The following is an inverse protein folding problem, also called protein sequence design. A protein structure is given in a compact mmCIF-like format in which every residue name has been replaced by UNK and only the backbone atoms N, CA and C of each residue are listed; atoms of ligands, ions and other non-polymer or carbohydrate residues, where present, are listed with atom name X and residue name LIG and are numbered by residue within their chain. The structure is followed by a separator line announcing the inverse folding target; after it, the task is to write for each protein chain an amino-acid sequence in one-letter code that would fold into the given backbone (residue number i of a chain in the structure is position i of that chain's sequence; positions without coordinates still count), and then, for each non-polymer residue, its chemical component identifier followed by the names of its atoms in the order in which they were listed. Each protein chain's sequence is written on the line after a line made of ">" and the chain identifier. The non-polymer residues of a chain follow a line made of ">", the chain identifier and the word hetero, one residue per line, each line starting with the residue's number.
data_IF_575273839420
#
_entry.id   IF_575273839420
#
_cell.length_a   1.000
_cell.length_b   1.000
_cell.length_c   1.000
_cell.angle_alpha   90.00
_cell.angle_beta   90.00
_cell.angle_gamma   90.00
#
_symmetry.space_group_name_H-M   'P 1'
#
loop_
_entity.id
_entity.type
_entity.pdbx_description
1 polymer ?
#
# COMPACT_ATOMS: atom_id res chain seq x y z
N UNK A 1 3.46 -62.22 27.76
CA UNK A 1 2.53 -61.68 28.83
C UNK A 1 2.83 -60.18 29.28
N UNK A 2 1.09 -59.64 28.91
CA UNK A 2 0.61 -58.35 29.27
C UNK A 2 1.00 -57.59 30.77
N UNK A 3 1.72 -56.79 30.93
CA UNK A 3 0.94 -55.81 32.99
C UNK A 3 0.31 -55.10 32.00
N UNK A 4 -1.01 -55.07 32.30
CA UNK A 4 -2.42 -54.13 32.21
C UNK A 4 -1.62 -52.68 33.69
N UNK A 5 -1.58 -51.49 33.06
CA UNK A 5 -1.77 -50.39 33.98
C UNK A 5 -2.87 -49.95 33.52
N UNK A 6 -3.83 -49.51 34.58
CA UNK A 6 -4.91 -48.47 35.06
C UNK A 6 -4.47 -46.95 35.03
N UNK A 7 -5.33 -46.38 34.01
CA UNK A 7 -5.65 -44.91 33.88
C UNK A 7 -5.93 -44.47 35.34
N UNK A 8 -5.74 -43.56 35.95
CA UNK A 8 -6.36 -42.69 36.97
C UNK A 8 -6.67 -41.13 36.47
N UNK A 9 -7.95 -40.85 36.83
CA UNK A 9 -8.60 -39.70 36.26
C UNK A 9 -8.14 -38.49 36.51
N UNK A 10 -7.37 -37.60 35.91
CA UNK A 10 -6.86 -35.94 36.86
C UNK A 10 -8.13 -35.21 37.05
N UNK A 11 -8.01 -34.63 38.13
CA UNK A 11 -9.15 -33.54 38.54
C UNK A 11 -8.52 -32.53 38.14
N UNK A 12 -9.82 -31.91 37.32
CA UNK A 12 -10.23 -30.50 36.86
C UNK A 12 -10.13 -29.59 38.23
N UNK A 13 -9.48 -28.84 38.20
CA UNK A 13 -9.73 -27.76 39.13
C UNK A 13 -10.16 -26.63 38.90
N UNK A 14 -11.53 -26.17 38.82
CA UNK A 14 -12.56 -25.10 38.55
C UNK A 14 -11.49 -24.21 39.06
N UNK A 15 -11.49 -23.20 39.13
CA UNK A 15 -11.22 -21.47 39.53
C UNK A 15 -12.69 -20.62 39.85
N UNK A 16 -12.68 -20.21 40.76
CA UNK A 16 -14.23 -19.46 41.15
C UNK A 16 -14.14 -18.09 40.11
N UNK A 17 -14.68 -18.09 39.85
CA UNK A 17 -15.20 -16.36 38.93
C UNK A 17 -15.43 -15.42 40.36
N UNK A 18 -15.02 -14.27 40.85
CA UNK A 18 -15.04 -13.36 41.49
C UNK A 18 -16.17 -12.34 40.72
N UNK A 19 -16.87 -12.50 41.23
CA UNK A 19 -18.26 -11.66 40.71
C UNK A 19 -18.55 -10.20 41.95
N UNK A 20 -17.92 -9.40 41.21
CA UNK A 20 -18.37 -8.14 41.98
C UNK A 20 -19.59 -7.16 41.71
N UNK A 21 -20.54 -7.14 42.65
CA UNK A 21 -21.75 -6.88 42.75
C UNK A 21 -21.54 -5.63 43.08
N UNK A 22 -21.49 -4.53 42.07
CA UNK A 22 -22.07 -2.94 42.43
C UNK A 22 -23.36 -2.81 43.18
N UNK A 23 -23.78 -2.00 44.27
CA UNK A 23 -24.77 -1.95 44.93
C UNK A 23 -24.83 -0.21 44.45
N UNK A 24 -25.37 0.32 43.93
CA UNK A 24 -25.59 2.01 43.85
C UNK A 24 -27.02 2.25 43.66
N UNK A 25 -27.45 2.36 44.71
CA UNK A 25 -28.88 2.89 45.19
C UNK A 25 -29.72 3.64 44.21
N UNK A 26 -30.90 3.01 44.66
CA UNK A 26 -32.31 3.60 44.20
C UNK A 26 -32.74 4.76 45.16
N UNK A 27 -32.95 6.01 44.35
CA UNK A 27 -32.94 7.02 45.31
C UNK A 27 -34.06 8.11 44.23
N UNK A 28 -35.43 7.73 44.64
CA UNK A 28 -36.17 8.68 43.51
C UNK A 28 -36.71 9.89 44.26
N UNK A 29 -36.71 11.26 43.45
CA UNK A 29 -36.83 12.33 43.99
C UNK A 29 -37.10 13.17 42.83
N UNK A 30 -38.14 13.90 42.67
CA UNK A 30 -38.57 14.75 41.27
C UNK A 30 -37.64 15.92 41.17
N UNK A 31 -37.80 16.57 40.50
CA UNK A 31 -37.63 18.08 40.06
C UNK A 31 -35.64 18.73 39.51
N UNK A 32 -36.20 18.90 38.36
CA UNK A 32 -34.87 20.22 38.19
C UNK A 32 -34.38 19.35 36.44
N UNK A 33 -34.94 19.63 35.76
CA UNK A 33 -34.16 18.93 34.23
C UNK A 33 -32.95 20.68 33.64
N UNK A 34 -32.39 20.19 34.47
CA UNK A 34 -30.88 20.18 34.48
C UNK A 34 -30.26 19.57 33.65
N UNK A 35 -30.44 19.34 31.88
CA UNK A 35 -29.40 18.75 30.85
C UNK A 35 -27.85 19.26 31.25
N UNK A 36 -27.29 18.56 32.16
CA UNK A 36 -25.82 18.51 32.28
C UNK A 36 -25.19 17.93 30.88
N UNK A 37 -25.54 18.57 29.51
CA UNK A 37 -24.90 17.99 28.12
C UNK A 37 -23.54 18.20 28.52
N UNK A 38 -22.63 17.02 28.68
CA UNK A 38 -21.22 17.39 28.63
C UNK A 38 -20.98 17.91 27.24
N UNK A 39 -19.58 18.59 27.83
CA UNK A 39 -19.04 19.35 26.31
C UNK A 39 -18.66 18.83 25.27
N UNK A 40 -19.37 18.83 24.19
CA UNK A 40 -19.10 18.15 22.93
C UNK A 40 -17.77 18.19 22.69
N UNK A 41 -17.50 17.12 22.51
CA UNK A 41 -16.11 16.56 22.22
C UNK A 41 -15.05 17.86 21.18
N UNK A 42 -13.96 18.24 21.83
CA UNK A 42 -13.38 19.06 20.46
C UNK A 42 -12.52 18.76 19.22
N UNK A 43 -12.48 17.57 19.67
CA UNK A 43 -11.70 16.46 18.87
C UNK A 43 -12.61 15.24 17.99
N UNK A 44 -12.34 14.41 17.37
CA UNK A 44 -12.82 13.29 16.82
C UNK A 44 -11.75 12.43 16.44
N UNK A 45 -11.92 10.76 16.79
CA UNK A 45 -10.57 10.04 16.03
C UNK A 45 -11.62 9.50 15.01
N UNK A 46 -10.46 9.33 14.05
CA UNK A 46 -10.72 8.40 12.71
C UNK A 46 -10.00 7.66 12.10
N UNK A 47 -10.78 7.23 11.38
CA UNK A 47 -10.03 5.85 10.99
C UNK A 47 -10.18 5.63 9.36
N UNK A 48 -8.86 5.51 8.76
CA UNK A 48 -9.27 5.60 7.07
C UNK A 48 -8.61 4.21 6.77
N UNK A 49 -9.86 3.21 6.69
CA UNK A 49 -9.23 2.21 6.44
C UNK A 49 -9.31 1.97 4.47
N UNK A 50 -8.31 1.20 4.41
CA UNK A 50 -7.55 1.08 2.39
C UNK A 50 -8.38 -0.75 2.08
N UNK A 51 -8.59 -0.40 0.98
CA UNK A 51 -9.05 -2.19 0.56
C UNK A 51 -8.18 -1.84 -1.24
N UNK A 52 -7.81 -2.21 -1.42
CA UNK A 52 -7.47 -2.85 -3.28
C UNK A 52 -8.74 -3.15 -3.75
N UNK A 53 -8.92 -2.96 -4.92
CA UNK A 53 -10.16 -3.45 -6.25
C UNK A 53 -9.32 -3.49 -7.25
N UNK A 54 -10.20 -4.44 -8.15
CA UNK A 54 -10.00 -4.15 -9.58
C UNK A 54 -11.61 -4.13 -9.90
N UNK A 55 -11.42 -3.04 -10.90
CA UNK A 55 -12.77 -2.43 -10.88
C UNK A 55 -13.51 -2.47 -9.34
N UNK A 56 -14.71 -2.70 -9.58
CA UNK A 56 -16.02 -2.42 -8.24
C UNK A 56 -15.33 -3.62 -7.34
N UNK A 57 -14.54 -4.47 -7.71
CA UNK A 57 -14.60 -5.98 -7.12
C UNK A 57 -13.36 -5.36 -6.02
N UNK A 58 -13.41 -5.77 -4.23
CA UNK A 58 -12.73 -5.52 -3.56
C UNK A 58 -11.81 -7.02 -3.26
N UNK A 59 -10.44 -7.09 -3.69
CA UNK A 59 -9.79 -8.28 -3.52
C UNK A 59 -9.58 -8.57 -1.69
N UNK A 60 -9.73 -9.96 -1.43
CA UNK A 60 -9.17 -10.18 -0.23
C UNK A 60 -7.95 -10.45 -0.14
N UNK A 61 -7.33 -9.90 0.23
CA UNK A 61 -5.72 -10.03 -0.17
C UNK A 61 -5.30 -10.87 1.23
N UNK A 62 -4.94 -11.88 0.94
CA UNK A 62 -4.08 -12.82 1.67
C UNK A 62 -2.95 -13.52 1.36
N UNK A 63 -2.87 -14.97 1.42
CA UNK A 63 -1.85 -15.54 0.81
C UNK A 63 -1.85 -15.38 -0.87
N UNK A 64 -0.34 -14.60 -1.37
CA UNK A 64 -0.10 -13.97 -2.71
C UNK A 64 -0.05 -15.52 -3.70
N UNK A 65 0.16 -16.51 -3.21
CA UNK A 65 0.00 -17.69 -3.53
C UNK A 65 -1.66 -17.74 -4.19
N UNK A 66 -2.38 -17.27 -3.74
CA UNK A 66 -4.23 -17.22 -3.90
C UNK A 66 -4.52 -16.35 -3.93
N UNK A 67 -3.82 -14.93 -4.03
CA UNK A 67 -4.82 -13.53 -4.51
C UNK A 67 -4.33 -13.62 -6.08
N UNK A 68 -5.34 -13.81 -6.91
CA UNK A 68 -5.50 -13.64 -8.49
C UNK A 68 -5.96 -12.74 -8.30
N UNK A 69 -5.75 -11.79 -9.57
CA UNK A 69 -6.22 -10.77 -10.36
C UNK A 69 -6.38 -10.96 -11.46
N UNK A 70 -7.77 -11.02 -12.03
CA UNK A 70 -8.20 -11.04 -13.39
C UNK A 70 -8.27 -9.06 -14.17
N UNK A 71 -8.22 -9.61 -15.30
CA UNK A 71 -8.79 -8.02 -15.53
C UNK A 71 -7.39 -6.87 -15.70
N UNK A 72 -6.46 -7.12 -15.08
CA UNK A 72 -5.24 -6.30 -14.59
C UNK A 72 -4.04 -7.15 -16.27
N UNK A 73 -4.00 -7.79 -16.39
CA UNK A 73 -3.61 -8.24 -17.16
C UNK A 73 -4.26 -8.35 -18.77
N UNK A 74 -3.40 -8.29 -19.70
CA UNK A 74 -4.13 -8.66 -21.16
C UNK A 74 -3.03 -9.06 -21.81
N UNK A 75 -3.29 -10.37 -22.64
CA UNK A 75 -2.65 -11.04 -23.45
C UNK A 75 -3.13 -11.32 -25.00
N UNK A 76 -2.65 -10.48 -26.47
CA UNK A 76 -3.07 -10.06 -26.95
C UNK A 76 -4.86 -9.77 -27.33
N UNK A 77 -4.76 -8.41 -26.55
CA UNK A 77 -6.31 -7.91 -26.40
C UNK A 77 -7.26 -8.80 -25.08
N UNK A 78 -6.50 -10.42 -24.95
CA UNK A 78 -7.73 -10.95 -23.91
C UNK A 78 -7.15 -10.98 -22.84
N UNK A 79 -8.33 -10.63 -21.74
CA UNK A 79 -7.66 -10.91 -20.50
C UNK A 79 -7.12 -12.03 -19.68
N UNK A 80 -5.96 -11.70 -19.19
CA UNK A 80 -5.23 -13.21 -18.43
C UNK A 80 -5.21 -12.56 -17.15
N UNK A 81 -5.54 -13.71 -16.22
CA UNK A 81 -5.21 -13.66 -14.41
C UNK A 81 -3.41 -13.54 -14.16
N UNK A 82 -3.55 -12.88 -12.99
CA UNK A 82 -2.17 -12.67 -12.60
C UNK A 82 -2.29 -12.90 -10.89
N UNK A 83 -0.97 -13.20 -10.25
CA UNK A 83 -0.95 -12.87 -9.18
C UNK A 83 -0.15 -12.03 -8.97
N UNK A 84 -0.37 -11.29 -7.28
CA UNK A 84 -0.54 -10.38 -7.01
C UNK A 84 0.48 -10.49 -5.63
N UNK A 85 1.78 -10.25 -5.69
CA UNK A 85 2.74 -10.51 -5.05
C UNK A 85 3.83 -9.91 -3.61
N UNK A 86 3.04 -8.52 -4.18
CA UNK A 86 3.47 -6.99 -3.58
C UNK A 86 2.08 -6.04 -3.77
N UNK A 87 1.97 -5.62 -2.39
CA UNK A 87 1.25 -3.74 -2.56
C UNK A 87 1.25 -3.15 -1.69
N UNK A 88 2.00 -2.60 -1.60
CA UNK A 88 2.77 -1.43 -0.66
C UNK A 88 2.79 -0.03 -1.29
N UNK A 89 2.67 0.94 -0.43
CA UNK A 89 2.58 2.04 -0.73
C UNK A 89 2.70 3.49 0.40
N UNK A 90 2.98 4.26 0.18
CA UNK A 90 3.04 5.39 1.40
C UNK A 90 2.40 6.31 1.24
N UNK A 91 1.34 6.67 1.87
CA UNK A 91 0.39 7.90 2.07
C UNK A 91 1.00 8.92 3.31
N UNK A 92 1.34 9.94 2.45
CA UNK A 92 1.98 11.53 3.06
C UNK A 92 1.10 12.16 3.74
N UNK A 93 0.70 13.31 4.59
CA UNK A 93 0.21 14.28 4.86
C UNK A 93 -1.51 14.47 4.43
N UNK A 94 -1.67 13.52 5.16
CA UNK A 94 -3.38 12.93 4.98
C UNK A 94 -4.27 13.87 5.88
N UNK A 95 -4.80 14.55 5.14
CA UNK A 95 -5.92 15.36 5.40
C UNK A 95 -7.67 15.11 5.18
N UNK A 96 -8.34 15.54 5.71
CA UNK A 96 -10.22 14.89 5.78
C UNK A 96 -10.30 16.75 5.25
N UNK A 97 -11.41 16.61 4.47
CA UNK A 97 -12.20 17.81 3.54
C UNK A 97 -12.82 17.99 4.01
N UNK A 98 -13.18 19.35 4.52
CA UNK A 98 -14.73 19.63 4.95
C UNK A 98 -15.58 20.01 3.64
N UNK A 99 -16.96 20.37 3.81
CA UNK A 99 -17.70 20.73 2.49
C UNK A 99 -17.35 22.08 1.95
N UNK A 100 -16.74 23.15 2.86
CA UNK A 100 -16.25 24.59 1.95
C UNK A 100 -14.90 23.98 1.38
N UNK A 101 -14.59 22.50 1.15
CA UNK A 101 -13.27 22.41 0.56
C UNK A 101 -11.70 22.69 1.52
N UNK A 102 -11.92 22.96 2.61
CA UNK A 102 -10.47 23.40 3.89
C UNK A 102 -10.13 21.84 3.96
N UNK A 103 -8.90 21.82 4.13
CA UNK A 103 -8.33 20.61 4.21
C UNK A 103 -7.59 20.71 5.97
N UNK A 104 -8.10 19.95 6.79
CA UNK A 104 -7.92 19.22 7.96
C UNK A 104 -6.50 18.44 7.67
N UNK A 105 -5.18 18.66 8.91
CA UNK A 105 -4.60 17.70 8.95
C UNK A 105 -4.94 16.84 10.22
N UNK A 106 -4.76 14.91 9.60
CA UNK A 106 -5.14 13.89 10.47
C UNK A 106 -3.79 14.11 11.37
N UNK A 107 -3.84 14.09 12.77
CA UNK A 107 -3.16 13.99 13.78
C UNK A 107 -2.81 12.91 13.83
N UNK A 108 -1.87 12.22 13.33
CA UNK A 108 -1.81 10.66 13.37
C UNK A 108 -1.41 9.48 14.87
N UNK A 109 -2.37 9.20 15.27
CA UNK A 109 -1.55 7.85 16.23
C UNK A 109 -0.13 7.21 16.06
N UNK A 110 0.75 7.30 16.52
CA UNK A 110 2.03 6.65 16.15
C UNK A 110 2.30 5.18 16.30
N UNK A 111 2.49 4.74 15.65
CA UNK A 111 3.03 3.11 15.45
C UNK A 111 4.26 2.76 14.64
N UNK A 112 4.42 1.29 14.00
CA UNK A 112 5.55 1.04 13.67
C UNK A 112 4.93 1.43 12.10
N UNK A 113 3.92 1.95 11.79
CA UNK A 113 3.14 1.93 10.32
C UNK A 113 3.01 3.30 10.05
N UNK A 114 2.49 4.43 10.77
CA UNK A 114 2.34 5.56 10.73
C UNK A 114 3.40 6.44 11.73
N UNK A 115 3.87 7.68 11.62
CA UNK A 115 4.81 8.37 12.51
C UNK A 115 4.56 9.98 11.51
N UNK A 116 5.09 10.79 12.40
CA UNK A 116 5.47 11.83 12.41
C UNK A 116 6.73 11.97 11.76
N UNK A 117 7.23 12.65 10.86
CA UNK A 117 8.23 12.99 10.11
C UNK A 117 8.93 14.17 9.72
N UNK A 118 9.64 14.99 10.66
CA UNK A 118 9.90 16.04 11.11
C UNK A 118 8.10 16.78 10.86
N UNK A 119 8.10 18.32 9.96
CA UNK A 119 6.77 18.24 10.06
C UNK A 119 5.47 17.43 9.26
N UNK A 120 6.26 16.77 8.62
CA UNK A 120 5.20 16.26 7.78
C UNK A 120 4.71 14.74 8.75
N UNK A 121 3.75 14.01 7.85
CA UNK A 121 3.51 12.52 8.61
C UNK A 121 3.43 11.89 7.01
N UNK A 122 3.80 10.56 7.75
CA UNK A 122 3.79 9.40 6.61
C UNK A 122 2.95 8.10 7.55
N UNK A 123 2.94 7.04 6.79
CA UNK A 123 2.12 6.06 6.88
C UNK A 123 2.51 4.70 5.98
N UNK A 124 2.88 3.97 6.06
CA UNK A 124 2.58 2.49 4.82
C UNK A 124 1.59 1.56 5.18
N UNK A 125 0.21 2.14 3.86
CA UNK A 125 -0.33 1.15 3.66
C UNK A 125 0.65 -0.23 2.83
N UNK A 126 -0.04 -1.54 3.73
CA UNK A 126 0.92 -2.52 3.61
C UNK A 126 -0.72 -3.85 3.53
N UNK A 127 -0.58 -4.73 1.99
CA UNK A 127 -1.39 -5.34 1.61
C UNK A 127 -0.87 -7.05 1.91
N UNK A 128 0.70 -6.97 2.11
CA UNK A 128 1.20 -8.09 2.10
C UNK A 128 1.67 -8.67 3.22
N UNK A 129 2.60 -10.12 3.25
CA UNK A 129 2.36 -10.35 4.55
C UNK A 129 3.87 -11.65 4.31
N UNK A 130 4.53 -11.14 3.64
CA UNK A 130 6.31 -11.76 3.85
C UNK A 130 5.96 -12.70 2.75
N UNK A 131 4.78 -13.92 2.80
CA UNK A 131 4.94 -15.21 2.36
C UNK A 131 5.19 -15.75 0.74
N UNK A 132 5.42 -14.30 -0.01
CA UNK A 132 6.16 -14.22 -1.43
C UNK A 132 7.07 -15.05 -1.73
N UNK A 133 7.26 -15.65 -2.42
CA UNK A 133 8.41 -16.64 -2.67
C UNK A 133 9.09 -15.93 -3.84
N UNK A 134 8.02 -15.44 -5.03
CA UNK A 134 8.37 -14.68 -6.13
C UNK A 134 9.32 -13.07 -5.94
N UNK A 135 8.75 -13.08 -4.83
CA UNK A 135 9.20 -11.88 -4.29
C UNK A 135 10.12 -11.48 -2.87
N UNK A 136 10.81 -11.62 -3.09
CA UNK A 136 12.01 -11.25 -1.81
C UNK A 136 12.14 -10.16 -0.83
N UNK A 137 11.66 -10.06 0.34
CA UNK A 137 11.24 -8.75 0.82
C UNK A 137 10.25 -7.68 1.68
N UNK A 138 9.05 -9.32 1.91
CA UNK A 138 8.04 -8.38 2.59
C UNK A 138 7.88 -8.67 3.86
N UNK A 139 7.05 -7.83 4.58
CA UNK A 139 7.05 -7.71 5.93
C UNK A 139 6.22 -8.61 6.32
N UNK A 140 6.07 -9.40 7.79
CA UNK A 140 5.54 -10.28 8.54
C UNK A 140 3.70 -9.77 8.55
N UNK A 141 4.00 -8.29 8.84
CA UNK A 141 2.71 -8.05 9.23
C UNK A 141 1.77 -6.92 8.29
N UNK A 142 0.20 -7.11 8.47
CA UNK A 142 0.01 -6.11 7.34
C UNK A 142 -0.63 -4.47 8.16
N UNK A 143 -0.33 -3.65 6.93
CA UNK A 143 -1.57 -2.32 7.85
C UNK A 143 -2.22 -1.72 6.64
N UNK A 144 -3.61 -2.23 6.37
CA UNK A 144 -4.45 -1.42 5.28
C UNK A 144 -5.38 -0.45 6.43
N UNK A 145 -4.82 0.74 7.26
CA UNK A 145 -6.01 1.17 7.84
C UNK A 145 -4.56 2.52 8.47
N UNK A 146 -4.87 3.92 8.37
CA UNK A 146 -4.60 5.19 9.34
C UNK A 146 -5.22 5.34 10.07
N UNK A 147 -4.69 5.60 11.49
CA UNK A 147 -5.64 5.85 12.82
C UNK A 147 -5.38 7.11 13.57
N UNK A 148 -5.74 8.83 13.68
CA UNK A 148 -5.52 9.09 14.38
C UNK A 148 -7.04 10.27 14.83
N UNK A 149 -6.86 11.64 15.03
CA UNK A 149 -8.05 12.68 15.32
C UNK A 149 -7.58 13.82 14.80
N UNK A 150 -8.73 14.50 14.00
CA UNK A 150 -8.97 15.56 14.01
C UNK A 150 -10.07 16.58 14.49
N UNK A 151 -10.55 17.83 14.65
CA UNK A 151 -11.34 18.37 15.04
C UNK A 151 -13.00 17.58 14.75
N UNK A 152 -13.74 18.16 15.65
CA UNK A 152 -15.05 17.61 15.71
C UNK A 152 -15.71 18.03 14.15
N UNK A 153 -16.28 17.24 13.78
CA UNK A 153 -17.17 18.01 12.25
C UNK A 153 -17.01 16.84 11.21
N UNK A 154 -18.07 17.47 10.04
CA UNK A 154 -18.06 16.89 8.91
C UNK A 154 -17.06 16.53 8.20
N UNK A 155 -16.63 15.67 7.67
CA UNK A 155 -15.92 15.31 6.59
C UNK A 155 -15.93 14.53 5.09
N UNK A 156 -16.12 15.28 3.84
CA UNK A 156 -16.76 14.75 2.47
C UNK A 156 -15.74 14.66 2.08
N UNK A 157 -14.75 14.43 2.01
CA UNK A 157 -13.25 14.11 1.12
C UNK A 157 -12.08 13.81 1.68
N UNK A 158 -10.77 13.39 1.02
CA UNK A 158 -9.71 12.95 1.72
C UNK A 158 -8.66 13.57 0.92
N UNK A 159 -7.20 13.98 0.85
CA UNK A 159 -6.34 14.60 0.30
C UNK A 159 -5.10 13.74 1.28
N UNK A 160 -3.97 13.50 0.33
CA UNK A 160 -2.96 13.17 0.87
C UNK A 160 -1.61 13.16 -0.70
N UNK A 161 -0.81 12.78 -0.04
CA UNK A 161 0.60 12.80 -1.20
C UNK A 161 0.80 10.99 -1.25
N UNK A 162 0.69 10.79 -2.57
CA UNK A 162 1.37 9.54 -3.09
C UNK A 162 2.74 9.24 -2.83
N UNK A 163 3.26 8.83 -1.95
CA UNK A 163 4.88 8.84 -1.70
C UNK A 163 5.39 9.52 -0.33
N UNK A 164 6.75 9.34 -0.52
CA UNK A 164 7.70 9.66 0.86
C UNK A 164 7.86 11.41 0.73
N UNK A 165 7.74 12.07 1.97
CA UNK A 165 8.32 13.48 1.61
C UNK A 165 9.74 13.97 1.38
N UNK A 166 10.17 14.35 0.80
CA UNK A 166 11.46 14.93 0.36
C UNK A 166 12.45 14.81 1.54
N UNK A 167 12.22 15.18 2.67
CA UNK A 167 12.89 15.84 3.61
C UNK A 167 12.90 14.48 4.01
N UNK A 168 12.51 13.22 4.03
CA UNK A 168 12.77 12.22 4.53
C UNK A 168 13.00 10.97 3.67
N UNK A 169 12.88 11.27 1.81
CA UNK A 169 13.19 10.16 0.97
C UNK A 169 14.09 9.45 1.60
N UNK A 170 15.34 10.12 0.82
CA UNK A 170 16.95 9.91 1.19
C UNK A 170 17.51 9.81 2.71
N UNK A 171 16.51 10.10 3.70
CA UNK A 171 17.14 10.03 5.18
C UNK A 171 18.24 8.43 5.71
N UNK A 172 18.92 8.14 6.31
CA UNK A 172 19.58 7.36 6.65
C UNK A 172 18.90 6.01 7.39
N UNK A 173 18.27 5.14 6.87
CA UNK A 173 17.26 3.93 7.07
C UNK A 173 17.73 2.94 8.68
N UNK A 174 19.17 3.37 8.94
CA UNK A 174 19.44 2.50 10.52
C UNK A 174 19.82 3.39 11.49
N UNK A 175 18.95 4.73 11.53
CA UNK A 175 19.25 5.58 12.10
C UNK A 175 17.88 5.67 13.13
N UNK A 176 17.92 5.50 14.64
CA UNK A 176 16.49 5.29 16.03
C UNK A 176 16.12 6.97 15.36
N UNK A 177 15.99 7.63 14.96
CA UNK A 177 15.80 8.85 14.63
C UNK A 177 14.71 8.81 13.74
N UNK A 178 15.19 7.88 12.51
CA UNK A 178 14.39 7.45 11.25
C UNK A 178 12.55 7.35 11.87
N UNK A 179 11.92 7.72 11.01
CA UNK A 179 10.22 7.10 11.44
C UNK A 179 10.19 5.55 10.81
N UNK A 180 9.91 5.18 12.22
CA UNK A 180 9.80 3.37 11.78
C UNK A 180 8.94 3.10 10.57
N UNK A 181 8.01 4.07 10.01
CA UNK A 181 7.71 3.25 8.55
C UNK A 181 8.19 3.08 7.61
N UNK A 182 9.55 4.17 7.39
CA UNK A 182 10.27 4.13 6.38
C UNK A 182 12.12 3.86 6.73
N UNK A 183 12.25 3.12 8.11
CA UNK A 183 13.69 2.64 8.73
C UNK A 183 14.05 0.99 7.72
N UNK A 184 14.66 0.85 8.35
CA UNK A 184 15.73 -0.73 7.74
C UNK A 184 14.74 -2.06 8.08
N UNK A 185 13.61 -1.58 9.24
CA UNK A 185 12.61 -2.70 9.24
C UNK A 185 11.38 -2.89 8.30
N UNK A 186 11.08 -2.56 7.29
CA UNK A 186 10.67 -2.42 6.10
C UNK A 186 11.17 -2.70 5.06
N UNK A 187 11.66 -3.97 4.87
CA UNK A 187 12.37 -4.94 3.63
C UNK A 187 11.53 -4.37 2.84
N UNK A 188 12.16 -4.57 0.94
CA UNK A 188 11.92 -4.38 -0.14
C UNK A 188 11.10 -2.98 -0.48
N UNK A 189 10.89 -2.15 0.18
CA UNK A 189 11.12 -0.44 0.19
C UNK A 189 12.10 0.28 -0.03
N UNK A 190 13.43 -0.14 -0.24
CA UNK A 190 14.62 0.13 -0.38
C UNK A 190 14.73 0.71 -2.11
N UNK A 191 14.83 1.76 -2.48
CA UNK A 191 15.36 2.31 -3.82
C UNK A 191 16.29 2.99 -4.01
N UNK A 192 17.28 2.15 -5.30
CA UNK A 192 18.54 2.45 -5.49
C UNK A 192 18.88 3.81 -5.93
N UNK A 193 17.77 4.70 -6.54
CA UNK A 193 18.50 5.67 -7.43
C UNK A 193 19.10 7.18 -6.23
N UNK A 194 19.58 7.70 -5.08
CA UNK A 194 20.33 6.89 -4.43
C UNK A 194 20.10 6.54 -3.27
N UNK A 195 19.30 5.98 -3.03
CA UNK A 195 19.22 5.21 -1.42
C UNK A 195 17.73 5.96 -1.07
N UNK A 196 17.03 6.20 -2.02
CA UNK A 196 15.62 6.81 -1.52
C UNK A 196 14.56 5.47 -1.28
N UNK A 197 13.59 5.71 -1.26
CA UNK A 197 12.03 4.58 -0.77
C UNK A 197 11.13 4.96 -2.04
N UNK A 198 11.20 3.25 -2.19
CA UNK A 198 9.71 2.84 -3.26
C UNK A 198 8.64 3.58 -2.51
N UNK A 199 8.35 4.57 -3.12
CA UNK A 199 6.70 5.11 -2.87
C UNK A 199 5.45 4.51 -2.77
N UNK A 200 5.63 3.43 -4.11
CA UNK A 200 4.66 2.23 -4.40
C UNK A 200 5.46 0.79 -5.32
N UNK A 201 5.29 -0.25 -4.26
CA UNK A 201 5.78 -1.52 -4.71
C UNK A 201 4.24 -2.20 -5.16
N UNK A 202 4.16 -2.41 -6.35
CA UNK A 202 3.14 -3.31 -6.91
C UNK A 202 3.95 -4.35 -7.86
N UNK A 203 3.52 -6.18 -7.54
CA UNK A 203 3.70 -6.82 -8.26
C UNK A 203 3.48 -7.37 -8.83
N UNK A 204 3.31 -8.17 -9.88
CA UNK A 204 2.05 -9.37 -10.77
C UNK A 204 3.16 -9.76 -11.12
N UNK A 205 2.72 -11.33 -11.35
CA UNK A 205 3.06 -12.80 -11.80
C UNK A 205 1.96 -13.03 -12.70
N UNK A 206 1.79 -12.96 -14.15
CA UNK A 206 0.65 -12.91 -14.69
C UNK A 206 1.12 -14.59 -15.32
N UNK A 207 -0.15 -15.67 -15.35
CA UNK A 207 -0.28 -16.74 -15.66
C UNK A 207 0.97 -16.96 -17.15
N UNK A 208 1.98 -17.66 -17.33
CA UNK A 208 2.62 -18.24 -18.26
C UNK A 208 1.71 -18.49 -19.37
N UNK A 209 1.90 -18.16 -20.82
CA UNK A 209 1.97 -18.07 -22.04
C UNK A 209 1.38 -19.36 -22.31
N UNK A 210 2.28 -20.76 -22.03
CA UNK A 210 2.34 -21.72 -22.41
C UNK A 210 2.09 -22.97 -21.53
N UNK A 211 2.03 -22.55 -19.68
CA UNK A 211 1.66 -23.77 -18.89
C UNK A 211 0.19 -23.19 -18.45
N UNK A 212 -0.57 -22.83 -18.09
CA UNK A 212 -2.14 -22.97 -17.76
C UNK A 212 -1.74 -23.04 -16.09
N UNK A 213 -2.26 -22.17 -15.12
CA UNK A 213 -1.66 -21.85 -13.95
C UNK A 213 -0.67 -21.98 -13.29
N UNK A 214 0.22 -21.79 -13.98
CA UNK A 214 1.93 -21.12 -13.72
C UNK A 214 1.73 -19.89 -13.87
N UNK A 215 2.49 -19.39 -12.73
CA UNK A 215 2.93 -17.78 -12.55
C UNK A 215 3.77 -17.94 -12.49
N UNK A 216 4.80 -18.10 -13.35
CA UNK A 216 6.31 -18.01 -13.46
C UNK A 216 6.17 -18.04 -15.01
N UNK A 217 7.41 -17.18 -15.34
CA UNK A 217 7.78 -16.89 -16.82
C UNK A 217 6.30 -16.61 -17.98
N UNK A 218 5.75 -15.17 -16.98
CA UNK A 218 4.73 -14.62 -17.41
C UNK A 218 4.70 -13.62 -18.57
N UNK A 219 5.30 -12.76 -18.36
CA UNK A 219 6.12 -11.92 -18.83
C UNK A 219 7.36 -11.88 -19.81
N UNK A 220 6.43 -11.59 -20.86
CA UNK A 220 7.16 -12.02 -22.77
C UNK A 220 8.20 -10.70 -22.54
N UNK A 221 9.79 -11.05 -23.11
CA UNK A 221 10.46 -9.57 -23.52
C UNK A 221 10.28 -9.87 -24.80
N UNK A 222 10.18 -7.95 -25.21
CA UNK A 222 9.71 -7.96 -26.52
C UNK A 222 10.19 -6.70 -27.02
N UNK A 223 10.72 -6.55 -28.35
CA UNK A 223 11.55 -5.51 -29.05
C UNK A 223 10.18 -4.11 -28.87
N UNK A 224 11.10 -3.20 -29.72
CA UNK A 224 9.70 -1.68 -29.48
C UNK A 224 9.07 -1.64 -30.15
N UNK A 225 8.94 -2.47 -31.18
CA UNK A 225 8.01 -2.71 -32.18
C UNK A 225 6.85 -3.76 -31.92
N UNK A 226 7.17 -4.62 -30.71
CA UNK A 226 5.83 -5.36 -30.39
C UNK A 226 6.44 -6.95 -30.65
N UNK A 227 6.81 -6.95 -31.41
CA UNK A 227 7.65 -8.48 -31.63
C UNK A 227 8.58 -9.27 -30.74
N UNK A 228 8.81 -10.65 -31.11
CA UNK A 228 9.50 -11.38 -29.44
C UNK A 228 10.73 -10.99 -29.68
N UNK A 229 11.44 -10.72 -28.63
CA UNK A 229 12.85 -10.28 -28.74
C UNK A 229 13.71 -11.72 -28.63
N UNK A 230 14.43 -11.89 -29.59
CA UNK A 230 15.53 -13.14 -29.75
C UNK A 230 16.79 -12.41 -29.02
N UNK A 231 18.01 -13.60 -28.96
CA UNK A 231 18.92 -13.82 -28.34
C UNK A 231 19.78 -14.50 -29.36
N UNK A 232 21.33 -14.20 -29.39
CA UNK A 232 22.18 -15.25 -30.51
C UNK A 232 23.14 -15.34 -29.50
N UNK A 233 23.06 -17.01 -29.05
CA UNK A 233 24.39 -17.40 -28.83
C UNK A 233 25.03 -18.33 -29.47
N UNK A 234 26.39 -18.48 -30.13
CA UNK A 234 27.01 -19.41 -30.72
C UNK A 234 26.38 -19.62 -31.79
N UNK A 235 25.55 -19.19 -33.09
CA UNK A 235 25.44 -18.81 -33.98
C UNK A 235 23.78 -19.35 -34.03
N UNK A 236 22.97 -19.90 -32.35
CA UNK A 236 21.61 -19.90 -32.55
C UNK A 236 21.14 -18.91 -31.84
N UNK A 237 20.23 -18.90 -32.66
CA UNK A 237 18.93 -17.80 -32.49
C UNK A 237 17.69 -18.16 -31.43
N UNK A 238 17.29 -17.58 -30.85
CA UNK A 238 16.20 -18.52 -29.86
C UNK A 238 15.53 -16.67 -29.14
N UNK A 239 14.07 -16.98 -28.68
CA UNK A 239 13.59 -16.45 -27.70
C UNK A 239 14.16 -15.95 -26.56
N UNK A 240 14.26 -14.97 -26.31
CA UNK A 240 14.97 -14.00 -24.94
C UNK A 240 14.17 -14.65 -24.40
N UNK A 241 14.59 -15.42 -22.88
CA UNK A 241 13.96 -15.75 -21.71
C UNK A 241 12.91 -14.83 -21.06
N UNK A 242 11.76 -15.24 -20.99
CA UNK A 242 10.50 -14.58 -20.17
C UNK A 242 11.03 -14.74 -18.80
N UNK A 243 10.46 -13.39 -18.13
CA UNK A 243 10.33 -13.16 -16.56
C UNK A 243 8.97 -13.42 -15.46
N UNK A 244 9.07 -13.70 -14.71
CA UNK A 244 8.27 -14.40 -13.67
C UNK A 244 7.58 -13.02 -13.45
N UNK A 245 7.71 -11.79 -12.92
CA UNK A 245 7.16 -10.65 -12.54
C UNK A 245 7.40 -9.25 -13.17
N UNK A 246 6.18 -8.55 -13.27
CA UNK A 246 5.92 -7.03 -13.35
C UNK A 246 6.07 -6.06 -12.71
N UNK A 247 7.20 -5.96 -11.51
CA UNK A 247 7.02 -4.74 -11.12
C UNK A 247 6.80 -3.69 -11.35
N UNK A 248 5.94 -2.84 -10.67
CA UNK A 248 5.21 -1.30 -10.62
C UNK A 248 5.72 -0.35 -9.57
N UNK A 249 6.80 0.11 -9.63
CA UNK A 249 7.20 0.64 -8.68
C UNK A 249 7.90 2.16 -8.97
N UNK A 250 7.25 3.11 -8.04
CA UNK A 250 7.30 4.24 -8.12
C UNK A 250 8.25 4.69 -6.97
N UNK A 251 8.88 5.49 -7.33
CA UNK A 251 10.12 6.70 -6.45
C UNK A 251 10.59 7.11 -7.21
N UNK A 252 11.48 8.56 -6.55
CA UNK A 252 12.03 9.50 -7.24
C UNK A 252 13.33 8.75 -7.64
N UNK A 253 13.84 9.47 -8.65
CA UNK A 253 14.69 9.48 -10.11
C UNK A 253 15.30 10.04 -10.25
N UNK A 254 16.76 10.52 -10.81
CA UNK A 254 17.47 11.79 -11.22
C UNK A 254 17.88 12.27 -9.88
N UNK A 255 18.08 11.88 -8.46
CA UNK A 255 18.36 12.81 -7.26
C UNK A 255 20.06 12.38 -6.99
N UNK A 256 20.54 13.72 -6.67
CA UNK A 256 21.92 13.74 -6.31
C UNK A 256 22.05 14.45 -4.66
N UNK A 257 22.82 14.22 -4.17
CA UNK A 257 23.14 14.71 -3.25
C UNK A 257 23.15 16.45 -3.29
N UNK A 258 22.51 16.84 -2.31
CA UNK A 258 23.17 18.11 -2.35
C UNK A 258 23.88 18.16 -1.15
N UNK A 259 25.46 18.33 -1.54
CA UNK A 259 26.40 18.97 -0.72
C UNK A 259 26.48 20.34 0.20
N UNK A 260 25.60 21.05 0.85
CA UNK A 260 25.32 21.79 1.02
C UNK A 260 24.16 21.64 2.52
N UNK A 261 23.52 20.74 1.87
CA UNK A 261 22.35 20.10 3.03
C UNK A 261 22.77 19.60 4.55
N UNK A 262 22.53 20.23 5.73
CA UNK A 262 23.35 19.44 6.75
C UNK A 262 21.77 18.99 7.30
N UNK A 263 21.89 17.42 7.35
CA UNK A 263 20.27 16.94 7.81
C UNK A 263 19.77 15.49 6.87
N UNK A 264 18.40 15.32 6.99
CA UNK A 264 17.81 14.50 6.91
C UNK A 264 17.36 14.90 4.96
N UNK A 265 17.52 15.60 4.52
CA UNK A 265 16.88 16.03 3.32
C UNK A 265 17.81 16.57 2.21
N UNK A 266 19.05 15.77 2.57
CA UNK A 266 20.43 16.48 1.80
C UNK A 266 20.20 15.79 -0.06
N UNK A 267 19.38 15.25 -0.63
CA UNK A 267 19.13 15.34 -2.15
C UNK A 267 17.98 16.39 -2.68
N UNK A 268 18.38 16.30 -3.84
CA UNK A 268 17.54 17.19 -5.08
C UNK A 268 17.11 15.90 -5.85
N UNK A 269 16.43 15.50 -6.27
CA UNK A 269 15.63 14.76 -7.35
C UNK A 269 15.04 15.57 -8.63
N UNK A 270 15.35 15.14 -9.86
CA UNK A 270 14.93 15.81 -10.97
C UNK A 270 13.39 15.54 -10.95
N UNK A 271 13.31 14.31 -10.96
CA UNK A 271 11.68 13.58 -11.14
C UNK A 271 11.73 12.94 -9.54
N UNK A 272 10.93 14.06 -8.46
CA UNK A 272 10.27 13.82 -7.34
C UNK A 272 9.70 12.56 -7.12
N UNK A 273 8.14 12.61 -7.72
CA UNK A 273 7.65 11.23 -8.01
C UNK A 273 6.89 11.17 -7.14
N UNK A 274 6.35 11.95 -6.58
CA UNK A 274 4.92 12.33 -5.39
C UNK A 274 3.79 12.59 -6.54
N UNK A 275 3.15 12.05 -5.80
CA UNK A 275 1.52 12.48 -6.37
C UNK A 275 0.37 12.94 -5.22
N UNK A 276 -0.46 14.18 -5.71
CA UNK A 276 -1.65 14.48 -5.06
C UNK A 276 -2.44 13.47 -4.77
N UNK A 277 -2.89 13.36 -4.35
CA UNK A 277 -4.57 12.51 -4.50
C UNK A 277 -5.60 13.37 -3.66
N UNK A 278 -6.49 13.50 -4.60
CA UNK A 278 -7.61 14.02 -4.31
C UNK A 278 -8.87 12.91 -4.11
N UNK A 279 -9.67 12.77 -3.19
CA UNK A 279 -10.65 11.74 -2.96
C UNK A 279 -11.94 12.72 -2.82
N UNK A 280 -13.14 12.89 -3.61
CA UNK A 280 -14.24 13.57 -3.33
C UNK A 280 -14.92 12.20 -2.62
N UNK A 281 -16.11 12.99 -1.93
CA UNK A 281 -17.17 12.36 -1.42
C UNK A 281 -16.83 10.81 -0.66
N UNK A 282 -15.79 11.18 -0.10
CA UNK A 282 -15.70 10.30 1.69
C UNK A 282 -15.82 10.54 2.98
N UNK A 283 -16.95 9.72 3.55
CA UNK A 283 -16.80 9.91 4.55
C UNK A 283 -16.03 8.82 5.34
N UNK A 284 -15.17 8.78 6.08
CA UNK A 284 -14.59 7.79 7.21
C UNK A 284 -14.93 7.02 7.83
N UNK A 285 -16.02 7.02 8.32
CA UNK A 285 -17.08 6.31 9.46
C UNK A 285 -17.75 5.12 8.46
N UNK A 286 -18.21 5.51 7.42
CA UNK A 286 -19.20 4.72 6.66
C UNK A 286 -17.91 4.05 5.14
N UNK A 287 -17.28 4.88 4.98
CA UNK A 287 -16.64 4.26 3.70
C UNK A 287 -15.21 4.10 3.80
N UNK A 288 -14.43 3.47 2.99
CA UNK A 288 -12.77 2.84 2.52
C UNK A 288 -12.21 3.65 1.80
N UNK A 289 -11.15 3.83 1.49
CA UNK A 289 -10.61 4.27 0.40
C UNK A 289 -9.73 2.88 -0.36
N UNK A 290 -10.25 3.42 -1.51
CA UNK A 290 -9.34 2.31 -2.67
C UNK A 290 -8.00 2.66 -3.31
N UNK A 291 -7.27 1.64 -3.71
CA UNK A 291 -6.36 1.70 -4.96
C UNK A 291 -7.03 0.58 -5.89
N UNK A 292 -7.29 0.91 -7.27
CA UNK A 292 -8.05 0.22 -8.09
C UNK A 292 -6.78 -0.31 -9.26
N UNK A 293 -6.62 -1.57 -9.24
CA UNK A 293 -5.61 -1.73 -9.84
C UNK A 293 -6.00 -2.14 -11.39
N UNK A 294 -6.97 -1.91 -11.67
CA UNK A 294 -7.56 -1.87 -12.89
C UNK A 294 -7.13 -0.35 -13.56
N UNK A 295 -7.72 -0.06 -12.95
CA UNK A 295 -7.65 1.58 -12.98
C UNK A 295 -6.54 2.11 -13.41
N UNK A 296 -5.41 1.69 -12.28
CA UNK A 296 -3.96 1.84 -12.51
C UNK A 296 -3.33 1.07 -13.27
N UNK A 297 -3.13 0.35 -14.03
CA UNK A 297 -2.51 -0.97 -14.70
C UNK A 297 -3.32 -0.41 -16.31
N UNK A 298 -4.50 0.96 -16.36
CA UNK A 298 -5.25 0.16 -17.48
C UNK A 298 -4.44 0.61 -18.99
N UNK A 299 -3.21 0.97 -18.63
CA UNK A 299 -2.45 1.90 -19.96
C UNK A 299 -0.95 0.43 -20.03
N UNK A 300 -0.95 -0.09 -18.88
CA UNK A 300 -0.19 -1.34 -19.07
C UNK A 300 -0.27 -2.47 -19.31
N UNK A 301 0.64 -3.39 -20.37
CA UNK A 301 0.28 -4.31 -20.63
C UNK A 301 1.54 -5.42 -19.62
N UNK A 302 0.91 -5.76 -18.64
CA UNK A 302 1.67 -6.23 -17.57
C UNK A 302 2.45 -7.90 -18.03
N UNK A 303 1.83 -8.66 -19.50
CA UNK A 303 2.60 -9.60 -19.50
C UNK A 303 3.57 -9.55 -20.74
N UNK A 304 4.07 -8.00 -20.56
CA UNK A 304 5.05 -7.92 -21.52
C UNK A 304 6.41 -7.06 -20.92
N UNK A 305 7.37 -7.29 -21.41
CA UNK A 305 8.85 -6.19 -21.09
C UNK A 305 9.52 -5.76 -22.20
N UNK A 306 9.92 -4.41 -22.63
CA UNK A 306 10.49 -3.97 -23.78
C UNK A 306 12.21 -5.09 -23.34
N UNK A 307 12.70 -4.91 -24.51
CA UNK A 307 14.05 -5.02 -24.06
C UNK A 307 14.86 -4.48 -24.09
N UNK A 308 16.01 -4.24 -23.50
CA UNK A 308 16.82 -3.19 -23.08
C UNK A 308 16.71 -1.92 -21.94
N UNK A 309 15.01 -1.98 -21.54
CA UNK A 309 14.98 -1.55 -19.98
C UNK A 309 14.59 -2.73 -19.28
N UNK A 310 14.36 -1.19 -17.79
CA UNK A 310 13.88 -2.35 -16.96
C UNK A 310 12.77 -2.97 -17.02
N UNK A 311 12.66 -4.28 -16.02
CA UNK A 311 11.74 -4.94 -15.50
C UNK A 311 10.62 -4.19 -15.36
N UNK A 312 9.73 -3.94 -15.93
CA UNK A 312 8.12 -3.61 -15.68
C UNK A 312 8.45 -2.19 -15.89
N UNK A 313 7.98 -1.19 -14.61
CA UNK A 313 8.44 0.04 -14.44
C UNK A 313 8.91 0.35 -13.36
N UNK A 314 10.11 0.83 -13.33
CA UNK A 314 11.03 1.58 -12.74
C UNK A 314 10.94 2.44 -12.96
N UNK A 315 9.88 3.77 -12.57
CA UNK A 315 9.73 5.00 -12.76
C UNK A 315 10.89 5.85 -13.52
N UNK A 316 11.60 5.19 -14.58
CA UNK A 316 12.27 5.43 -15.67
C UNK A 316 11.35 6.50 -16.73
N UNK A 317 11.45 7.64 -16.73
CA UNK A 317 10.70 8.73 -17.19
C UNK A 317 10.70 8.46 -18.98
N UNK A 318 12.08 7.59 -19.42
CA UNK A 318 12.44 7.34 -20.42
C UNK A 318 11.84 5.84 -20.58
N UNK A 319 10.92 5.29 -19.95
CA UNK A 319 10.50 3.67 -20.03
C UNK A 319 9.23 3.67 -20.32
N UNK A 320 8.65 3.13 -21.72
CA UNK A 320 7.27 3.32 -22.09
C UNK A 320 6.53 2.42 -21.12
N UNK A 321 6.95 1.62 -20.60
CA UNK A 321 5.95 0.96 -19.19
C UNK A 321 5.45 1.48 -18.23
N UNK A 322 6.67 2.83 -17.78
CA UNK A 322 6.07 4.06 -16.75
C UNK A 322 5.55 4.91 -17.52
N UNK A 323 5.54 5.53 -18.65
CA UNK A 323 4.44 6.56 -19.10
C UNK A 323 2.77 6.09 -19.16
N UNK A 324 2.39 5.02 -19.14
CA UNK A 324 1.36 4.73 -18.96
C UNK A 324 0.95 4.86 -16.75
N UNK A 325 2.07 3.87 -16.32
CA UNK A 325 1.95 4.54 -15.30
C UNK A 325 1.68 5.96 -14.45
N UNK A 326 2.65 6.94 -15.00
CA UNK A 326 2.71 8.17 -14.42
C UNK A 326 1.22 9.07 -15.53
N UNK A 327 1.19 8.44 -16.28
CA UNK A 327 -0.70 8.93 -16.50
C UNK A 327 -1.43 8.90 -15.84
N UNK A 328 -1.97 8.08 -15.53
CA UNK A 328 -2.97 7.20 -14.42
C UNK A 328 -2.52 8.29 -12.82
N UNK A 329 -1.51 8.00 -12.83
CA UNK A 329 -1.08 8.51 -11.42
C UNK A 329 -1.11 10.15 -11.73
N UNK A 330 -1.37 11.07 -12.60
CA UNK A 330 -1.29 11.98 -13.21
C UNK A 330 -3.05 12.65 -12.30
N UNK A 331 -3.65 11.97 -12.95
CA UNK A 331 -5.17 12.15 -12.70
C UNK A 331 -5.52 12.02 -11.45
N UNK A 332 -5.38 11.41 -10.42
CA UNK A 332 -5.47 11.13 -9.24
C UNK A 332 -5.58 12.88 -8.24
N UNK A 333 -4.68 13.82 -8.75
CA UNK A 333 -5.07 15.13 -8.28
C UNK A 333 -6.36 15.86 -8.38
N UNK A 334 -7.30 15.25 -9.74
CA UNK A 334 -8.30 15.76 -10.04
C UNK A 334 -9.68 14.80 -10.04
N UNK A 335 -9.39 13.93 -9.14
CA UNK A 335 -10.53 12.45 -8.91
C UNK A 335 -10.32 11.61 -9.66
N UNK A 336 -9.41 11.10 -10.22
CA UNK A 336 -9.56 10.04 -10.80
C UNK A 336 -9.53 8.60 -10.63
N UNK A 337 -9.69 7.87 -11.43
CA UNK A 337 -10.85 6.22 -10.54
C UNK A 337 -9.47 5.68 -9.64
N UNK A 338 -8.53 6.01 -10.16
CA UNK A 338 -7.03 4.94 -9.25
C UNK A 338 -7.79 4.77 -7.79
N UNK A 339 -8.20 5.99 -7.16
CA UNK A 339 -8.42 6.56 -5.65
C UNK A 339 -9.64 6.81 -5.52
N UNK A 340 -10.91 6.00 -4.78
CA UNK A 340 -11.93 6.60 -4.61
C UNK A 340 -12.31 5.77 -3.47
N UNK A 341 -13.59 6.42 -3.05
CA UNK A 341 -13.87 5.89 -2.05
C UNK A 341 -15.17 4.80 -2.57
N UNK A 342 -15.72 3.86 -1.28
CA UNK A 342 -16.16 2.72 -1.15
C UNK A 342 -16.79 2.37 -0.17
N UNK A 343 -18.08 1.87 0.26
CA UNK A 343 -18.68 1.47 1.17
C UNK A 343 -17.83 0.42 1.92
N UNK A 344 -17.86 0.58 3.63
CA UNK A 344 -17.96 -0.85 4.44
C UNK A 344 -18.49 -1.33 4.33
#
# INVERSE_FOLDING_TARGET
>A
MTPFHRSAPTLLKLSPLALAALLGACGGGSDDTGSTTAPAATTQSVAIDFAATVGSTVLNIGDCASTTVSGVATRNGVAVDARLTDLRFYVSNLKLLKADGTAVAVTLDESIWQAKAGDDTIALIDFENGTCTNNSGGTGGTNTRITGSVPAGSYVGAVFTLGVPSSWNHSNPALATTPKPIDSSVPGMAWSWQAGRKFTKIELSPVNATTPDTYTGGVQIINADGTQATTTTAGVTTATANTSVFPYHLGSTGCVADAAATGTGGYTCTSPNQFDVRVAAFNPTSQRLTVDLQALFAGNNVTQNTTGTAGGCMSSASDPQCTAMFTMLDGVKSGGTVFRAIAK
#
